data_IF_173225602294
#
_entry.id   IF_173225602294
#
_cell.length_a   1.000
_cell.length_b   1.000
_cell.length_c   1.000
_cell.angle_alpha   90.00
_cell.angle_beta   90.00
_cell.angle_gamma   90.00
#
_symmetry.space_group_name_H-M   'P 1'
#
loop_
_entity.id
_entity.type
_entity.pdbx_description
1 polymer ?
#
# COMPACT_ATOMS: atom_id res chain seq x y z
N UNK A 1 10.41 38.84 -39.82
CA UNK A 1 9.51 39.88 -38.77
C UNK A 1 8.57 38.81 -38.12
N UNK A 2 8.33 37.78 -37.43
CA UNK A 2 7.69 36.78 -36.58
C UNK A 2 8.08 35.81 -35.89
N UNK A 3 9.38 36.47 -35.11
CA UNK A 3 10.18 35.54 -33.89
C UNK A 3 9.88 36.16 -32.50
N UNK A 4 9.18 37.32 -32.25
CA UNK A 4 9.20 38.06 -31.14
C UNK A 4 7.98 37.29 -30.48
N UNK A 5 6.70 36.56 -30.91
CA UNK A 5 5.74 36.83 -29.79
C UNK A 5 5.53 35.69 -28.93
N UNK A 6 6.59 34.14 -29.53
CA UNK A 6 6.20 33.53 -28.53
C UNK A 6 6.90 33.57 -26.89
N UNK A 7 8.12 33.95 -27.24
CA UNK A 7 8.98 34.32 -25.67
C UNK A 7 8.37 35.22 -24.31
N UNK A 8 7.14 36.28 -25.27
CA UNK A 8 6.24 36.97 -24.31
C UNK A 8 5.30 35.70 -23.41
N UNK A 9 4.81 34.92 -23.79
CA UNK A 9 3.92 33.50 -23.58
C UNK A 9 4.83 32.32 -22.14
N UNK A 10 5.65 32.18 -22.63
CA UNK A 10 6.65 31.33 -21.50
C UNK A 10 6.82 32.30 -20.20
N UNK A 11 7.01 33.50 -20.06
CA UNK A 11 7.40 34.35 -18.97
C UNK A 11 5.89 34.68 -18.00
N UNK A 12 5.23 34.93 -18.73
CA UNK A 12 3.86 34.96 -17.98
C UNK A 12 3.19 33.89 -17.41
N UNK A 13 3.01 32.68 -18.23
CA UNK A 13 3.15 31.59 -17.22
C UNK A 13 4.06 31.05 -16.10
N UNK A 14 5.55 31.30 -16.00
CA UNK A 14 6.53 31.37 -14.86
C UNK A 14 6.37 32.24 -14.21
N UNK A 15 5.28 33.77 -14.20
CA UNK A 15 5.04 33.83 -13.03
C UNK A 15 3.97 33.90 -12.63
N UNK A 16 2.66 33.37 -13.04
CA UNK A 16 1.57 32.79 -12.45
C UNK A 16 2.02 31.34 -11.85
N UNK A 17 2.96 30.60 -12.46
CA UNK A 17 2.98 29.69 -11.33
C UNK A 17 3.72 29.75 -9.77
N UNK A 18 4.53 31.03 -9.97
CA UNK A 18 5.51 31.47 -9.04
C UNK A 18 4.58 32.37 -7.84
N UNK A 19 3.94 32.28 -8.30
CA UNK A 19 2.59 33.71 -7.67
C UNK A 19 1.76 32.68 -7.07
N UNK A 20 1.14 31.44 -7.90
CA UNK A 20 0.50 30.58 -6.72
C UNK A 20 1.28 29.54 -5.45
N UNK A 21 2.34 29.20 -6.13
CA UNK A 21 3.18 29.01 -5.36
C UNK A 21 3.75 29.69 -3.83
N UNK A 22 4.05 30.81 -3.94
CA UNK A 22 4.13 31.90 -2.92
C UNK A 22 2.56 32.14 -1.73
N UNK A 23 1.77 31.95 -2.90
CA UNK A 23 0.01 31.79 -2.20
C UNK A 23 0.11 30.63 -1.36
N UNK A 24 0.36 29.42 -2.18
CA UNK A 24 -0.07 28.12 -0.89
C UNK A 24 1.17 27.98 -0.16
N UNK A 25 2.77 28.46 0.08
CA UNK A 25 3.57 28.53 1.11
C UNK A 25 2.74 29.61 1.99
N UNK A 26 2.07 30.63 2.03
CA UNK A 26 1.63 31.20 3.23
C UNK A 26 0.50 30.95 3.75
N UNK A 27 -0.56 30.41 3.14
CA UNK A 27 -1.21 29.51 3.20
C UNK A 27 -1.21 28.39 4.54
N UNK A 28 -0.40 27.58 3.49
CA UNK A 28 0.15 26.43 4.23
C UNK A 28 0.89 26.68 5.78
N UNK A 29 2.08 27.66 5.96
CA UNK A 29 2.22 28.13 7.02
C UNK A 29 1.24 29.22 8.17
N UNK A 30 0.36 29.82 7.42
CA UNK A 30 -0.87 30.37 8.48
C UNK A 30 -1.39 29.45 8.81
N UNK A 31 -1.93 27.95 8.19
CA UNK A 31 -3.15 27.21 8.70
C UNK A 31 -1.68 26.41 9.95
N UNK A 32 -0.08 26.15 10.00
CA UNK A 32 0.84 26.01 10.66
C UNK A 32 0.37 26.32 12.13
N UNK A 33 0.59 27.77 11.86
CA UNK A 33 0.48 28.92 12.99
C UNK A 33 -0.81 28.87 13.63
N UNK A 34 -1.99 28.88 12.78
CA UNK A 34 -3.13 29.15 13.73
C UNK A 34 -3.36 27.58 14.57
N UNK A 35 -2.90 26.46 13.78
CA UNK A 35 -3.03 25.48 14.84
C UNK A 35 -2.14 25.16 15.99
N UNK A 36 -1.09 25.77 15.58
CA UNK A 36 0.20 25.88 17.37
C UNK A 36 -0.43 27.01 17.83
N UNK A 37 -1.14 27.84 17.60
CA UNK A 37 -1.57 29.06 18.82
C UNK A 37 -3.23 28.18 19.23
N UNK A 38 -3.92 27.79 18.10
CA UNK A 38 -4.88 26.76 19.04
C UNK A 38 -4.65 26.07 20.24
N UNK A 39 -3.23 25.16 19.55
CA UNK A 39 -3.04 23.92 20.88
C UNK A 39 -2.39 24.61 22.42
N UNK A 40 -1.35 25.93 22.23
CA UNK A 40 -0.78 26.44 22.83
C UNK A 40 -2.13 27.50 23.92
N UNK A 41 -3.07 27.47 23.18
CA UNK A 41 -4.33 28.36 23.93
C UNK A 41 -5.16 27.44 24.61
N UNK A 42 -5.25 25.95 24.19
CA UNK A 42 -6.02 24.92 25.17
C UNK A 42 -5.01 24.45 25.90
N UNK A 43 -3.45 24.61 25.95
CA UNK A 43 -2.85 24.42 27.24
C UNK A 43 -3.01 25.12 28.10
N UNK A 44 -2.79 26.58 28.29
CA UNK A 44 -3.21 27.53 28.90
C UNK A 44 -4.23 27.46 29.16
N UNK A 45 -5.70 27.58 28.66
CA UNK A 45 -7.02 26.60 29.49
C UNK A 45 -7.05 25.38 30.36
N UNK A 46 -6.03 24.45 30.18
CA UNK A 46 -5.70 23.59 30.29
C UNK A 46 -5.41 23.99 32.10
N UNK A 47 -4.03 24.54 32.02
CA UNK A 47 -3.32 24.85 33.33
C UNK A 47 -4.15 26.01 34.11
N UNK A 48 -5.51 27.06 33.58
CA UNK A 48 -5.75 27.68 34.60
C UNK A 48 -7.16 26.93 35.01
N UNK A 49 -7.34 25.59 34.96
CA UNK A 49 -8.50 24.66 34.90
C UNK A 49 -8.20 23.70 36.62
N UNK A 50 -6.65 24.01 36.56
CA UNK A 50 -6.36 23.22 37.69
C UNK A 50 -6.36 23.50 39.08
N UNK A 51 -6.66 24.72 39.34
CA UNK A 51 -7.14 25.50 40.91
C UNK A 51 -8.02 25.44 41.85
N UNK A 52 -8.68 24.34 41.04
CA UNK A 52 -10.01 24.29 42.18
C UNK A 52 -10.04 23.17 42.51
N UNK A 53 -9.42 22.54 43.85
CA UNK A 53 -9.78 21.71 44.63
C UNK A 53 -9.25 22.04 45.97
N UNK A 54 -10.42 22.91 46.45
CA UNK A 54 -10.42 23.04 47.97
C UNK A 54 -9.48 23.30 49.50
N UNK A 55 -9.62 24.18 50.25
CA UNK A 55 -9.44 24.26 51.41
C UNK A 55 -10.60 23.75 52.85
N UNK A 56 -9.97 22.99 54.08
CA UNK A 56 -10.36 22.70 54.88
C UNK A 56 -11.56 22.01 55.55
N UNK A 57 -11.77 21.64 55.91
CA UNK A 57 -12.23 21.26 57.39
C UNK A 57 -11.67 19.97 57.71
N UNK A 58 -11.24 20.52 59.41
CA UNK A 58 -10.50 19.59 60.29
C UNK A 58 -11.84 19.48 61.32
N UNK A 59 -12.56 18.14 61.24
CA UNK A 59 -13.07 17.26 62.21
C UNK A 59 -13.11 16.38 62.62
N UNK A 60 -12.44 15.91 63.62
CA UNK A 60 -11.83 14.77 64.65
C UNK A 60 -13.25 13.68 64.27
N UNK A 61 -12.59 12.59 63.73
CA UNK A 61 -13.82 11.30 63.61
C UNK A 61 -13.43 10.14 65.10
N UNK A 62 -14.91 10.70 65.79
CA UNK A 62 -15.24 8.79 67.16
C UNK A 62 -14.18 7.75 66.83
N UNK A 63 -13.60 6.95 67.54
CA UNK A 63 -12.90 5.47 66.93
C UNK A 63 -14.16 4.92 66.31
N UNK A 64 -14.01 4.90 64.78
CA UNK A 64 -14.58 3.47 64.24
C UNK A 64 -13.42 2.68 64.03
N UNK A 65 -14.24 1.08 64.42
CA UNK A 65 -13.10 0.08 64.47
C UNK A 65 -12.95 0.03 63.01
N UNK A 66 -11.72 -0.81 63.59
CA UNK A 66 -10.65 -1.26 62.00
C UNK A 66 -11.47 -1.96 60.99
N UNK A 67 -12.24 -0.98 60.10
CA UNK A 67 -12.24 -2.18 58.77
C UNK A 67 -11.21 -2.44 58.27
N UNK A 68 -11.22 -3.64 58.01
CA UNK A 68 -10.12 -3.73 57.49
C UNK A 68 -10.39 -3.82 56.03
N UNK A 69 -9.09 -2.84 55.22
CA UNK A 69 -9.84 -2.35 54.21
C UNK A 69 -9.39 -3.46 53.22
N UNK A 70 -10.25 -4.12 52.03
CA UNK A 70 -9.74 -5.07 51.01
C UNK A 70 -8.70 -5.07 50.52
N UNK A 71 -7.68 -6.29 50.28
CA UNK A 71 -6.66 -6.09 50.56
C UNK A 71 -6.53 -5.73 48.88
N UNK A 72 -5.79 -5.21 48.26
CA UNK A 72 -5.78 -4.43 47.11
C UNK A 72 -4.11 -5.13 47.32
N UNK A 73 -4.16 -5.68 45.28
CA UNK A 73 -3.06 -6.14 44.38
C UNK A 73 -2.41 -4.74 43.97
N UNK A 74 -1.12 -4.68 44.43
CA UNK A 74 0.07 -3.74 43.90
C UNK A 74 1.04 -4.97 42.83
N UNK A 75 0.73 -4.33 41.67
CA UNK A 75 2.16 -4.93 41.29
C UNK A 75 2.94 -4.13 40.93
N UNK A 76 4.30 -4.57 41.05
CA UNK A 76 5.34 -3.58 41.38
C UNK A 76 6.04 -3.09 39.68
N UNK A 77 6.23 -1.95 39.44
CA UNK A 77 6.28 -1.38 38.15
C UNK A 77 7.31 -2.01 37.45
N UNK A 78 8.30 -2.76 37.75
CA UNK A 78 9.45 -3.50 36.85
C UNK A 78 8.64 -4.64 36.13
N UNK A 79 7.66 -5.39 37.38
CA UNK A 79 6.83 -6.49 36.61
C UNK A 79 5.77 -6.08 35.51
N UNK A 80 5.37 -5.26 36.02
CA UNK A 80 4.19 -4.86 34.96
C UNK A 80 5.08 -4.60 33.45
N UNK A 81 6.09 -3.65 33.86
CA UNK A 81 6.88 -3.70 32.33
C UNK A 81 7.16 -5.08 31.79
N UNK A 82 8.11 -5.78 32.58
CA UNK A 82 8.15 -7.34 32.14
C UNK A 82 7.12 -8.14 31.37
N UNK A 83 5.67 -7.65 32.00
CA UNK A 83 4.36 -8.23 31.47
C UNK A 83 3.90 -8.16 30.22
N UNK A 84 4.08 -6.42 30.03
CA UNK A 84 3.77 -5.95 28.63
C UNK A 84 4.86 -6.01 27.29
N UNK A 85 6.18 -6.66 28.30
CA UNK A 85 7.17 -6.45 27.26
C UNK A 85 7.09 -8.21 26.63
N UNK A 86 6.20 -9.11 27.41
CA UNK A 86 6.15 -10.26 27.34
C UNK A 86 4.99 -10.54 26.49
N UNK A 87 3.61 -9.57 26.86
CA UNK A 87 1.94 -9.29 26.16
C UNK A 87 3.03 -8.83 24.43
N UNK A 88 3.32 -7.85 24.46
CA UNK A 88 3.98 -7.75 23.02
C UNK A 88 4.37 -8.27 22.11
N UNK A 89 5.51 -9.17 22.57
CA UNK A 89 6.45 -10.20 21.73
C UNK A 89 5.68 -11.42 21.34
N UNK A 90 4.47 -11.59 22.57
CA UNK A 90 3.71 -12.87 22.19
C UNK A 90 2.62 -12.20 20.73
N UNK A 91 2.41 -11.14 20.68
CA UNK A 91 1.05 -10.47 19.98
C UNK A 91 1.58 -10.10 19.21
N UNK A 92 3.08 -9.94 18.35
CA UNK A 92 3.61 -9.89 17.62
C UNK A 92 3.63 -11.61 16.47
N UNK A 93 4.25 -12.58 17.38
CA UNK A 93 4.62 -13.59 16.95
C UNK A 93 3.01 -14.25 16.81
N UNK A 94 2.08 -14.18 17.14
CA UNK A 94 1.11 -14.40 16.59
C UNK A 94 0.23 -14.05 15.41
N UNK A 95 0.57 -12.59 15.39
CA UNK A 95 -0.02 -11.63 14.39
C UNK A 95 0.81 -12.06 13.21
N UNK A 96 2.31 -12.26 13.10
CA UNK A 96 2.96 -12.80 12.11
C UNK A 96 2.64 -13.84 11.77
N UNK A 97 2.37 -15.12 12.25
CA UNK A 97 1.72 -16.01 11.40
C UNK A 97 0.64 -15.90 10.71
N UNK A 98 -0.40 -14.46 10.75
CA UNK A 98 -1.13 -14.59 9.75
C UNK A 98 -0.70 -13.34 8.83
N UNK A 99 -0.17 -13.38 8.69
CA UNK A 99 0.92 -12.55 6.92
C UNK A 99 0.93 -13.24 5.99
N UNK A 100 1.16 -14.85 6.30
CA UNK A 100 1.61 -15.75 4.90
C UNK A 100 -0.22 -16.22 4.20
N UNK A 101 -0.90 -16.16 5.24
CA UNK A 101 -2.30 -16.57 4.74
C UNK A 101 -2.96 -14.99 3.86
N UNK A 102 -3.18 -13.77 4.93
CA UNK A 102 -3.44 -13.07 4.16
C UNK A 102 -3.13 -12.18 3.09
N UNK A 103 -1.52 -12.82 3.03
CA UNK A 103 -0.70 -12.25 1.76
C UNK A 103 -1.12 -12.75 0.39
N UNK A 104 -1.74 -14.48 0.88
CA UNK A 104 -2.12 -15.64 -0.07
C UNK A 104 -3.41 -15.10 -1.04
N UNK A 105 -4.20 -14.56 0.02
CA UNK A 105 -5.45 -13.35 -0.42
C UNK A 105 -5.58 -12.44 -0.60
N UNK A 106 -4.48 -11.61 -0.54
CA UNK A 106 -4.30 -10.40 -0.95
C UNK A 106 -3.91 -10.17 -2.40
N UNK A 107 -3.04 -11.98 -2.81
CA UNK A 107 -2.01 -11.63 -4.30
C UNK A 107 -3.03 -12.79 -5.10
N UNK A 108 -4.09 -13.54 -4.87
CA UNK A 108 -5.06 -14.24 -5.43
C UNK A 108 -5.55 -13.79 -6.92
N UNK A 109 -6.32 -12.65 -6.70
CA UNK A 109 -6.17 -12.01 -8.47
C UNK A 109 -5.29 -11.53 -9.12
N UNK A 110 -4.12 -11.46 -8.36
CA UNK A 110 -3.06 -11.03 -8.99
C UNK A 110 -2.46 -12.12 -9.93
N UNK A 111 -2.62 -13.07 -8.73
CA UNK A 111 -1.93 -14.21 -10.11
C UNK A 111 -3.18 -14.57 -10.68
N UNK A 112 -4.38 -15.02 -10.78
CA UNK A 112 -5.69 -14.68 -11.62
C UNK A 112 -5.38 -14.16 -12.67
N UNK A 113 -4.68 -12.69 -12.36
CA UNK A 113 -4.65 -11.71 -13.62
C UNK A 113 -3.85 -12.35 -14.41
N UNK A 114 -2.52 -13.02 -14.77
CA UNK A 114 -1.05 -13.42 -15.04
C UNK A 114 -1.80 -13.89 -16.25
N UNK A 115 -3.10 -14.68 -16.37
CA UNK A 115 -3.10 -15.27 -17.36
C UNK A 115 -4.38 -14.14 -18.70
N UNK A 116 -5.06 -13.47 -17.88
CA UNK A 116 -5.37 -12.69 -18.77
C UNK A 116 -4.79 -11.27 -19.20
N UNK A 117 -3.59 -11.01 -18.87
CA UNK A 117 -2.59 -10.22 -18.56
C UNK A 117 -2.17 -10.55 -20.58
N UNK A 118 -2.16 -11.63 -20.10
CA UNK A 118 -0.67 -12.44 -21.40
C UNK A 118 -1.83 -13.20 -22.33
N UNK A 119 -3.33 -13.42 -22.19
CA UNK A 119 -4.34 -13.18 -22.89
C UNK A 119 -4.35 -11.70 -23.93
N UNK A 120 -4.33 -10.82 -23.56
CA UNK A 120 -4.34 -9.73 -23.68
C UNK A 120 -2.81 -9.45 -24.60
N UNK A 121 -2.04 -9.37 -24.00
CA UNK A 121 -0.30 -9.10 -24.81
C UNK A 121 -0.46 -10.07 -26.27
N UNK A 122 -1.14 -11.10 -26.36
CA UNK A 122 -1.30 -12.29 -27.07
C UNK A 122 -2.16 -11.36 -28.30
N UNK A 123 -3.28 -11.32 -28.32
CA UNK A 123 -3.90 -10.13 -29.24
C UNK A 123 -2.91 -9.32 -30.47
N UNK A 124 -3.31 -9.05 -31.46
CA UNK A 124 -3.00 -7.63 -32.25
C UNK A 124 -3.28 -6.88 -31.60
N UNK A 125 -4.41 -6.91 -30.99
CA UNK A 125 -4.69 -5.13 -30.60
C UNK A 125 -3.85 -4.99 -29.32
N UNK A 126 -3.52 -5.94 -28.57
CA UNK A 126 -2.57 -6.11 -26.89
C UNK A 126 -1.19 -5.32 -27.94
N UNK A 127 -0.61 -6.01 -28.87
CA UNK A 127 1.09 -5.53 -29.33
C UNK A 127 0.91 -4.21 -29.78
N UNK A 128 -0.29 -3.79 -30.55
CA UNK A 128 -0.60 -2.35 -30.72
C UNK A 128 -0.47 -1.90 -29.47
N UNK A 129 -1.13 -1.90 -28.29
CA UNK A 129 -1.59 -0.94 -27.22
C UNK A 129 -0.55 -0.68 -26.34
N UNK A 130 -0.12 -1.67 -26.31
CA UNK A 130 1.43 -1.84 -25.79
C UNK A 130 2.61 -1.13 -26.27
N UNK A 131 3.03 -1.29 -28.10
CA UNK A 131 3.60 -0.28 -28.57
C UNK A 131 3.28 1.19 -28.52
N UNK A 132 2.82 1.43 -28.17
CA UNK A 132 1.96 2.96 -28.15
C UNK A 132 2.27 3.50 -26.60
N UNK A 133 1.92 2.39 -25.75
CA UNK A 133 2.06 2.64 -24.38
C UNK A 133 3.37 2.63 -24.16
N UNK A 134 4.59 1.98 -24.93
CA UNK A 134 6.04 2.34 -24.30
C UNK A 134 6.40 3.29 -25.11
N UNK A 135 5.93 3.62 -26.32
CA UNK A 135 6.05 5.18 -26.99
C UNK A 135 5.65 6.02 -26.06
N UNK A 136 4.62 6.34 -25.48
CA UNK A 136 4.18 7.27 -24.80
C UNK A 136 4.12 7.27 -23.00
N UNK A 137 4.74 6.10 -22.50
CA UNK A 137 5.42 6.14 -20.92
C UNK A 137 4.50 5.48 -20.29
N UNK A 138 2.75 5.01 -20.94
CA UNK A 138 1.88 4.93 -20.05
C UNK A 138 1.78 3.41 -20.23
N UNK A 139 2.80 1.99 -20.20
CA UNK A 139 2.76 1.05 -20.28
C UNK A 139 2.53 0.39 -18.73
N UNK A 140 3.16 1.29 -18.35
CA UNK A 140 3.51 0.50 -16.52
C UNK A 140 1.73 0.72 -15.48
N UNK A 141 1.37 1.93 -16.35
CA UNK A 141 0.13 1.97 -15.51
C UNK A 141 -1.10 1.33 -16.30
N UNK A 142 -0.82 0.71 -17.27
CA UNK A 142 -2.01 0.13 -18.00
C UNK A 142 -1.47 -1.78 -17.62
N UNK A 143 -0.38 -1.65 -17.01
CA UNK A 143 0.18 -3.10 -16.35
C UNK A 143 -0.62 -3.48 -14.42
N UNK A 144 -0.27 -2.37 -14.42
CA UNK A 144 -1.10 -1.72 -12.58
C UNK A 144 -2.26 -1.75 -13.09
N UNK A 145 -3.29 -1.55 -13.92
CA UNK A 145 -4.77 -1.22 -13.49
C UNK A 145 -5.11 -2.40 -14.58
N UNK A 146 -4.16 -3.53 -14.97
CA UNK A 146 -4.94 -5.31 -15.42
C UNK A 146 -4.65 -6.31 -14.32
N UNK A 147 -3.57 -6.02 -13.77
CA UNK A 147 -2.72 -7.05 -12.86
C UNK A 147 -2.80 -6.78 -11.10
N UNK A 148 -3.10 -5.69 -10.82
CA UNK A 148 -3.35 -5.21 -9.64
C UNK A 148 -4.55 -3.98 -9.41
N UNK A 149 -5.41 -4.48 -10.35
CA UNK A 149 -6.64 -3.61 -9.73
C UNK A 149 -7.06 -4.29 -8.67
N UNK A 150 -7.10 -2.71 -7.71
CA UNK A 150 -7.77 -3.08 -6.37
C UNK A 150 -6.96 -3.34 -5.44
N UNK A 151 -5.45 -3.67 -5.70
CA UNK A 151 -4.10 -4.14 -5.02
C UNK A 151 -4.57 -3.21 -3.78
N UNK A 152 -4.73 -1.80 -3.61
CA UNK A 152 -4.16 -0.63 -2.56
C UNK A 152 -5.62 -1.20 -1.33
N UNK A 153 -6.45 -0.83 -2.22
CA UNK A 153 -7.72 -1.62 -1.12
C UNK A 153 -7.80 -3.16 -0.11
N UNK A 154 -7.07 -3.98 -1.24
CA UNK A 154 -7.06 -5.03 -0.33
C UNK A 154 -5.73 -4.89 0.79
N UNK A 155 -4.79 -4.55 0.40
CA UNK A 155 -3.26 -4.07 1.49
C UNK A 155 -4.15 -3.44 2.56
N UNK A 156 -5.39 -2.44 2.39
CA UNK A 156 -5.49 -1.49 3.37
C UNK A 156 -6.60 -2.49 4.12
N UNK A 157 -7.32 -3.76 4.15
CA UNK A 157 -7.72 -4.43 4.51
C UNK A 157 -6.83 -5.20 5.29
N UNK A 158 -5.66 -6.10 4.56
CA UNK A 158 -4.83 -6.60 5.38
C UNK A 158 -4.16 -6.19 6.44
N UNK A 159 -4.09 -4.55 5.98
CA UNK A 159 -2.95 -3.98 7.55
C UNK A 159 -4.28 -3.54 8.64
N UNK A 160 -4.94 -3.30 7.80
CA UNK A 160 -6.41 -3.08 9.14
C UNK A 160 -6.49 -4.57 10.25
N UNK A 161 -6.65 -5.58 9.61
CA UNK A 161 -6.99 -7.14 9.85
C UNK A 161 -5.52 -7.68 10.79
N UNK A 162 -4.54 -6.93 10.39
CA UNK A 162 -3.31 -6.87 11.15
C UNK A 162 -2.88 -6.09 12.57
N UNK A 163 -3.16 -4.94 12.17
CA UNK A 163 -4.12 -4.09 13.47
C UNK A 163 -4.36 -4.30 14.97
N UNK A 164 -5.77 -4.70 13.77
CA UNK A 164 -7.07 -5.54 15.16
C UNK A 164 -6.12 -6.62 15.44
N UNK A 165 -5.55 -7.83 14.71
CA UNK A 165 -4.77 -9.01 15.91
C UNK A 165 -4.53 -8.93 16.19
N UNK A 166 -3.15 -8.01 15.96
CA UNK A 166 -2.32 -7.60 17.05
C UNK A 166 -3.10 -6.68 18.05
N UNK A 167 -3.96 -5.98 18.46
CA UNK A 167 -4.42 -5.63 19.84
C UNK A 167 -4.39 -6.92 20.55
N UNK A 168 -5.83 -7.36 19.90
CA UNK A 168 -6.69 -8.87 20.65
C UNK A 168 -5.25 -10.03 21.42
N UNK A 169 -4.29 -10.17 20.20
CA UNK A 169 -3.81 -11.01 21.04
C UNK A 169 -2.43 -10.52 21.75
N UNK A 170 -2.31 -8.88 21.56
CA UNK A 170 -1.95 -8.30 23.22
C UNK A 170 -2.68 -8.21 24.32
N UNK A 171 -4.14 -7.87 24.16
CA UNK A 171 -4.73 -8.07 25.34
C UNK A 171 -4.88 -9.21 25.90
N UNK A 172 -5.35 -10.48 25.08
CA UNK A 172 -5.07 -11.68 25.49
C UNK A 172 -3.89 -12.29 26.13
N UNK A 173 -2.62 -12.02 25.33
CA UNK A 173 -1.21 -11.95 26.34
C UNK A 173 -1.26 -11.84 27.71
N UNK A 174 -1.66 -10.26 27.63
CA UNK A 174 -1.54 -9.55 28.73
C UNK A 174 -2.09 -10.35 29.83
N UNK A 175 -3.49 -10.57 29.29
CA UNK A 175 -4.46 -11.22 30.86
C UNK A 175 -3.84 -12.67 31.42
N UNK A 176 -3.63 -13.26 30.11
CA UNK A 176 -2.94 -14.09 30.83
C UNK A 176 -1.03 -13.84 31.39
N UNK A 177 -0.56 -12.71 30.76
CA UNK A 177 0.66 -12.59 32.11
C UNK A 177 0.70 -12.42 33.23
N UNK A 178 -0.70 -11.57 33.41
CA UNK A 178 -1.28 -10.95 34.75
C UNK A 178 -1.64 -12.08 35.71
N UNK A 179 -2.27 -12.89 34.98
CA UNK A 179 -2.82 -14.03 35.60
C UNK A 179 -1.90 -15.09 36.36
N UNK A 180 -0.75 -15.24 35.52
CA UNK A 180 0.52 -15.89 36.31
C UNK A 180 1.83 -15.14 37.04
N UNK A 181 1.83 -14.07 37.33
CA UNK A 181 1.67 -13.20 37.99
C UNK A 181 1.14 -13.11 39.32
N UNK A 182 -0.27 -13.16 39.41
CA UNK A 182 -1.03 -12.61 40.27
C UNK A 182 -0.86 -14.21 41.29
N UNK A 183 -0.70 -14.20 42.05
CA UNK A 183 -1.01 -15.12 42.91
C UNK A 183 -2.46 -16.04 43.45
N UNK A 184 -2.42 -16.91 42.90
CA UNK A 184 -4.01 -17.86 42.72
C UNK A 184 -5.02 -17.20 44.13
N UNK A 185 -4.29 -16.61 45.27
CA UNK A 185 -5.05 -16.55 46.17
C UNK A 185 -5.43 -15.23 46.54
N UNK A 186 -5.21 -14.33 45.44
CA UNK A 186 -5.50 -12.81 45.28
C UNK A 186 -6.23 -12.72 44.15
N UNK A 187 -6.56 -13.80 43.45
CA UNK A 187 -7.29 -13.39 41.79
C UNK A 187 -8.60 -12.60 42.01
N UNK A 188 -9.26 -13.10 43.18
CA UNK A 188 -10.52 -12.19 43.11
C UNK A 188 -10.41 -10.81 43.83
N UNK A 189 -9.12 -10.01 43.92
CA UNK A 189 -8.61 -9.16 44.82
C UNK A 189 -8.71 -8.09 43.61
N UNK A 190 -9.62 -6.95 43.92
CA UNK A 190 -9.28 -5.67 43.12
C UNK A 190 -7.66 -5.20 42.99
N UNK A 191 -7.09 -5.11 41.65
CA UNK A 191 -6.05 -4.60 41.66
C UNK A 191 -6.03 -3.39 42.37
N UNK A 192 -4.80 -2.45 42.44
CA UNK A 192 -4.56 -1.08 42.80
C UNK A 192 -5.05 -0.43 41.74
N UNK A 193 -5.48 1.25 41.98
CA UNK A 193 -6.04 1.88 41.20
C UNK A 193 -4.78 2.23 39.82
N UNK A 194 -3.68 2.61 40.32
CA UNK A 194 -2.08 3.03 39.84
C UNK A 194 -1.96 1.44 38.61
N UNK A 195 -2.17 0.56 38.96
CA UNK A 195 -1.80 -1.13 38.43
C UNK A 195 -2.78 -0.81 37.45
N UNK A 196 -4.48 -0.41 37.75
CA UNK A 196 -5.48 -0.71 36.84
C UNK A 196 -5.56 0.21 35.75
N UNK A 197 -5.17 1.50 35.87
CA UNK A 197 -5.18 2.43 34.74
C UNK A 197 -3.95 2.33 34.16
N UNK A 198 -2.58 1.55 34.47
CA UNK A 198 -1.53 1.59 33.44
C UNK A 198 -1.83 0.55 32.78
N UNK A 199 -2.70 -1.14 32.93
CA UNK A 199 -3.56 -1.97 32.19
C UNK A 199 -4.71 -0.71 30.95
N UNK A 200 -5.14 -0.22 31.40
CA UNK A 200 -6.27 0.72 30.45
C UNK A 200 -5.69 1.28 29.77
N UNK A 201 -4.22 2.41 30.21
CA UNK A 201 -3.67 3.04 28.94
C UNK A 201 -2.66 2.22 28.01
N UNK A 202 -1.94 0.95 28.33
CA UNK A 202 -1.14 -0.26 27.41
C UNK A 202 -2.67 -0.69 26.56
N UNK A 203 -3.18 -0.59 26.71
CA UNK A 203 -4.63 -1.67 26.03
C UNK A 203 -5.29 -0.63 25.07
N UNK A 204 -5.55 0.54 25.75
CA UNK A 204 -6.34 1.57 25.02
C UNK A 204 -4.91 2.07 23.62
N UNK A 205 -3.66 2.02 23.67
CA UNK A 205 -2.46 2.46 23.37
C UNK A 205 -1.97 1.25 22.21
N UNK A 206 -2.42 0.52 22.53
CA UNK A 206 -2.35 -1.31 21.58
C UNK A 206 -2.92 -0.85 20.55
N UNK A 207 -4.13 -0.22 20.41
CA UNK A 207 -4.91 0.07 19.26
C UNK A 207 -4.50 1.23 18.77
N UNK A 208 -4.00 2.66 18.85
CA UNK A 208 -3.45 3.65 18.49
C UNK A 208 -1.85 3.97 18.25
N UNK A 209 -1.27 2.90 18.51
CA UNK A 209 0.29 3.27 18.47
C UNK A 209 0.10 2.71 16.91
N UNK A 210 1.52 3.24 16.42
CA UNK A 210 1.34 3.63 14.68
C UNK A 210 0.86 2.25 14.19
N UNK A 211 -0.23 2.26 13.42
CA UNK A 211 -0.93 1.52 12.56
C UNK A 211 0.28 1.26 11.44
N UNK A 212 0.37 -0.41 11.47
CA UNK A 212 0.69 -1.12 10.39
C UNK A 212 0.51 -0.31 9.12
N UNK A 213 -0.86 0.15 9.03
CA UNK A 213 -1.54 0.65 7.40
C UNK A 213 -0.04 2.45 7.08
N UNK A 214 0.11 2.51 8.39
CA UNK A 214 1.19 3.56 8.06
C UNK A 214 2.37 3.65 7.86
N UNK A 215 3.00 2.34 8.46
CA UNK A 215 4.07 1.81 8.03
C UNK A 215 4.41 1.53 6.16
N UNK A 216 3.09 0.78 6.22
CA UNK A 216 3.15 0.25 4.51
C UNK A 216 2.68 1.68 3.53
N UNK A 217 1.87 2.67 3.83
CA UNK A 217 2.02 3.97 3.36
C UNK A 217 3.01 4.71 2.55
N UNK A 218 4.21 4.21 3.63
CA UNK A 218 5.42 4.78 3.55
C UNK A 218 6.14 4.08 2.80
N UNK A 219 6.44 2.40 2.96
CA UNK A 219 7.42 1.59 2.06
C UNK A 219 7.12 0.43 1.26
N UNK A 220 5.63 0.21 1.33
CA UNK A 220 4.64 -1.21 0.27
C UNK A 220 4.20 -0.78 -0.55
N UNK A 221 3.04 -0.29 0.01
CA UNK A 221 1.78 0.06 -1.17
C UNK A 221 2.03 0.67 -2.38
N UNK A 222 1.67 1.82 -3.19
CA UNK A 222 1.70 2.52 -4.49
C UNK A 222 3.14 2.29 -4.98
N UNK A 223 4.19 2.26 -4.04
CA UNK A 223 5.22 3.04 -4.77
C UNK A 223 5.92 1.54 -5.00
N UNK A 224 5.76 0.18 -4.10
CA UNK A 224 6.39 -0.98 -4.76
C UNK A 224 5.74 -1.29 -6.40
N UNK A 225 4.46 -1.45 -5.85
CA UNK A 225 3.71 -1.67 -7.66
C UNK A 225 4.42 -1.00 -8.61
N UNK A 226 4.05 0.38 -8.59
CA UNK A 226 4.61 1.11 -9.68
C UNK A 226 6.24 0.80 -10.23
N UNK A 227 7.38 0.49 -9.38
CA UNK A 227 8.16 -0.34 -9.60
C UNK A 227 8.31 -2.01 -9.95
N UNK A 228 7.62 -2.62 -10.03
CA UNK A 228 7.16 -4.00 -10.46
C UNK A 228 6.80 -3.55 -12.23
N UNK A 229 5.48 -2.59 -11.95
CA UNK A 229 4.95 -2.53 -13.00
C UNK A 229 5.64 -2.22 -14.27
N UNK A 230 6.89 -1.34 -13.56
CA UNK A 230 7.69 -0.32 -14.83
C UNK A 230 8.82 -2.16 -15.29
N UNK A 231 8.96 -2.15 -14.33
CA UNK A 231 10.09 -3.55 -14.59
C UNK A 231 9.19 -5.00 -15.74
N UNK A 232 8.27 -4.88 -15.42
CA UNK A 232 7.16 -5.47 -16.60
C UNK A 232 7.23 -4.78 -17.59
N UNK A 233 6.85 -3.83 -17.70
CA UNK A 233 6.34 -2.53 -19.37
C UNK A 233 7.66 -2.79 -19.83
N UNK A 234 9.47 -2.69 -19.11
CA UNK A 234 10.31 -2.83 -19.49
C UNK A 234 10.83 -4.14 -20.49
N UNK A 235 10.43 -5.53 -20.06
CA UNK A 235 10.50 -6.49 -20.74
C UNK A 235 9.67 -6.83 -21.89
N UNK A 236 8.27 -6.34 -21.53
CA UNK A 236 7.19 -6.52 -22.70
C UNK A 236 7.87 -5.33 -23.95
N UNK A 237 8.23 -3.63 -23.54
CA UNK A 237 8.95 -2.80 -24.55
C UNK A 237 10.51 -3.63 -25.83
N UNK A 238 11.11 -4.54 -24.56
CA UNK A 238 12.27 -5.40 -25.13
C UNK A 238 11.73 -6.35 -26.18
N UNK A 239 10.88 -7.52 -25.76
CA UNK A 239 9.97 -8.30 -26.92
C UNK A 239 9.64 -7.34 -28.15
N UNK A 240 8.81 -6.46 -27.89
CA UNK A 240 8.36 -6.00 -28.75
C UNK A 240 9.38 -5.30 -30.01
N UNK A 241 10.18 -4.34 -29.40
CA UNK A 241 11.62 -3.86 -29.96
C UNK A 241 12.32 -5.17 -30.65
N UNK A 242 12.45 -6.17 -30.44
CA UNK A 242 13.35 -7.51 -30.81
C UNK A 242 12.46 -7.86 -32.22
N UNK A 243 11.28 -8.22 -31.56
CA UNK A 243 9.91 -8.38 -32.78
C UNK A 243 10.12 -7.81 -34.24
N UNK A 244 9.89 -6.04 -33.48
CA UNK A 244 10.04 -5.28 -34.73
C UNK A 244 11.44 -5.11 -35.87
N UNK A 245 12.22 -5.57 -35.12
CA UNK A 245 14.12 -5.47 -35.82
C UNK A 245 13.82 -7.14 -36.61
N UNK A 246 13.45 -7.74 -36.00
CA UNK A 246 13.36 -9.01 -36.88
C UNK A 246 12.42 -9.03 -38.42
N UNK A 247 11.00 -8.73 -38.17
CA UNK A 247 9.91 -8.23 -38.79
C UNK A 247 10.57 -7.40 -40.02
N UNK A 248 11.95 -6.44 -40.26
CA UNK A 248 12.33 -5.96 -40.79
C UNK A 248 13.13 -6.65 -42.18
N UNK A 249 13.78 -7.49 -41.24
CA UNK A 249 14.55 -8.35 -42.38
C UNK A 249 13.88 -9.27 -43.28
N UNK A 250 12.54 -9.85 -43.27
CA UNK A 250 11.49 -10.29 -43.98
C UNK A 250 11.21 -9.82 -44.61
N UNK A 251 10.89 -8.60 -44.59
CA UNK A 251 10.30 -7.88 -45.95
C UNK A 251 11.10 -7.22 -46.67
N UNK A 252 12.37 -8.29 -47.40
CA UNK A 252 13.45 -7.94 -48.12
C UNK A 252 13.31 -9.37 -49.14
N UNK A 253 12.37 -10.27 -48.98
CA UNK A 253 12.54 -11.22 -50.23
C UNK A 253 11.04 -12.30 -50.08
N UNK A 254 10.51 -11.89 -51.14
CA UNK A 254 9.30 -12.72 -51.74
C UNK A 254 8.17 -12.66 -51.46
N UNK A 255 7.48 -12.06 -52.66
CA UNK A 255 6.27 -12.64 -53.13
C UNK A 255 4.89 -12.82 -52.22
N UNK A 256 4.62 -12.69 -51.00
CA UNK A 256 3.25 -12.40 -50.67
C UNK A 256 2.61 -11.36 -50.18
N UNK A 257 2.68 -10.23 -51.01
CA UNK A 257 2.42 -9.01 -51.11
C UNK A 257 0.65 -9.13 -51.13
N UNK A 258 -0.07 -8.69 -49.80
CA UNK A 258 -1.81 -9.13 -49.69
C UNK A 258 -2.37 -8.01 -50.70
N UNK A 259 -1.58 -7.06 -51.28
CA UNK A 259 -2.33 -6.66 -52.49
C UNK A 259 -2.96 -7.24 -53.46
N UNK A 260 -2.32 -8.57 -53.72
CA UNK A 260 -2.58 -9.54 -55.04
C UNK A 260 -4.00 -10.14 -54.53
N UNK A 261 -4.78 -10.39 -53.24
CA UNK A 261 -5.91 -11.38 -53.40
C UNK A 261 -7.06 -10.26 -53.16
N UNK A 262 -6.76 -9.32 -52.41
CA UNK A 262 -7.60 -7.83 -52.51
C UNK A 262 -8.20 -7.54 -53.92
N UNK A 263 -7.40 -7.45 -54.55
CA UNK A 263 -7.40 -7.23 -55.91
C UNK A 263 -8.67 -7.50 -56.72
N UNK A 264 -8.13 -9.31 -56.81
CA UNK A 264 -9.36 -9.65 -57.63
C UNK A 264 -10.36 -10.09 -57.26
N UNK A 265 -10.77 -9.91 -55.75
CA UNK A 265 -11.96 -9.76 -54.94
C UNK A 265 -13.28 -8.59 -55.33
N UNK A 266 -12.40 -7.07 -55.64
CA UNK A 266 -12.80 -6.28 -55.85
C UNK A 266 -13.03 -6.07 -57.16
N UNK A 267 -12.63 -6.76 -58.03
CA UNK A 267 -12.26 -6.66 -59.62
C UNK A 267 -14.00 -6.56 -60.42
N UNK A 268 -15.32 -7.21 -59.70
CA UNK A 268 -16.41 -6.93 -60.14
C UNK A 268 -16.88 -5.44 -60.11
N UNK A 269 -16.05 -4.84 -59.47
CA UNK A 269 -16.35 -3.20 -59.38
C UNK A 269 -15.28 -1.99 -60.43
N UNK A 270 -14.79 -2.81 -61.07
CA UNK A 270 -14.10 -2.18 -62.59
C UNK A 270 -12.44 -1.51 -61.78
N UNK A 271 -11.79 -0.45 -61.69
CA UNK A 271 -10.52 0.10 -61.45
C UNK A 271 -10.57 0.34 -60.10
N UNK A 272 -11.72 1.04 -59.98
CA UNK A 272 -11.87 1.49 -58.09
C UNK A 272 -12.56 0.93 -57.30
N UNK A 273 -12.92 -0.32 -57.81
CA UNK A 273 -13.73 -1.46 -57.07
C UNK A 273 -12.09 -2.38 -56.87
N UNK A 274 -11.50 -3.00 -57.92
CA UNK A 274 -10.17 -3.78 -57.38
C UNK A 274 -9.27 -2.91 -56.54
N UNK A 275 -9.00 -1.63 -56.21
CA UNK A 275 -8.33 -0.62 -55.72
C UNK A 275 -9.10 -0.38 -54.44
N UNK A 276 -10.85 -0.48 -54.22
CA UNK A 276 -11.11 -0.18 -52.88
C UNK A 276 -10.88 -1.73 -52.20
N UNK A 277 -10.89 -3.11 -52.90
CA UNK A 277 -10.94 -4.93 -52.55
C UNK A 277 -9.18 -4.40 -52.25
N UNK A 278 -8.84 -3.92 -53.30
CA UNK A 278 -7.22 -4.08 -53.05
C UNK A 278 -6.63 -3.48 -51.58
N UNK A 279 -7.34 -2.27 -51.62
CA UNK A 279 -7.01 -1.87 -50.01
C UNK A 279 -7.54 -2.47 -49.36
N UNK A 280 -8.70 -3.33 -48.83
CA UNK A 280 -9.87 -3.80 -47.67
C UNK A 280 -8.73 -5.28 -47.67
N UNK A 281 -8.65 -5.86 -48.71
CA UNK A 281 -8.13 -7.23 -49.19
C UNK A 281 -6.20 -6.43 -48.54
N UNK A 282 -5.69 -5.67 -48.68
CA UNK A 282 -4.76 -5.57 -48.67
C UNK A 282 -4.48 -4.82 -46.44
N UNK A 283 -5.45 -4.66 -46.45
CA UNK A 283 -5.22 -4.30 -44.80
C UNK A 283 -6.03 -5.13 -43.81
N UNK A 284 -6.61 -6.96 -44.62
CA UNK A 284 -7.31 -8.02 -43.92
C UNK A 284 -5.82 -9.05 -44.07
N UNK A 285 -5.31 -8.81 -45.02
CA UNK A 285 -3.91 -9.61 -45.30
C UNK A 285 -2.75 -9.41 -44.68
N UNK A 286 -2.73 -7.69 -43.89
CA UNK A 286 -1.55 -7.26 -42.84
C UNK A 286 -2.01 -7.77 -41.75
N UNK A 287 -3.19 -7.33 -41.55
CA UNK A 287 -3.75 -8.06 -39.92
C UNK A 287 -3.87 -9.15 -39.82
N UNK A 288 -4.11 -10.24 -41.25
CA UNK A 288 -3.75 -11.82 -40.90
C UNK A 288 -2.08 -11.73 -40.97
N UNK A 289 -1.57 -11.60 -40.82
CA UNK A 289 0.19 -11.82 -41.14
C UNK A 289 0.54 -11.33 -39.31
N UNK A 290 0.35 -10.21 -39.39
CA UNK A 290 0.35 -10.13 -37.82
C UNK A 290 -0.12 -10.77 -36.97
N UNK A 291 -1.65 -11.52 -36.43
CA UNK A 291 -2.17 -12.44 -35.68
C UNK A 291 -1.15 -13.68 -36.21
N UNK A 292 -0.74 -13.90 -37.25
CA UNK A 292 -0.10 -15.26 -37.16
C UNK A 292 1.04 -15.37 -36.51
N UNK A 293 2.06 -14.19 -36.89
CA UNK A 293 2.85 -13.56 -36.01
C UNK A 293 2.39 -14.07 -34.64
N UNK A 294 1.78 -13.29 -33.85
CA UNK A 294 1.80 -13.44 -32.70
C UNK A 294 1.03 -14.76 -32.08
N UNK A 295 0.01 -15.63 -32.86
CA UNK A 295 -0.05 -16.85 -32.76
C UNK A 295 1.16 -17.65 -32.57
N UNK A 296 2.23 -17.67 -33.50
CA UNK A 296 3.29 -18.26 -34.03
C UNK A 296 4.23 -18.24 -31.91
N UNK A 297 4.21 -16.36 -31.86
CA UNK A 297 5.13 -16.04 -30.90
C UNK A 297 4.42 -16.42 -29.62
N UNK A 298 3.45 -16.94 -29.18
CA UNK A 298 2.73 -17.43 -27.96
C UNK A 298 3.00 -18.47 -28.11
N UNK A 299 2.49 -19.50 -29.09
CA UNK A 299 2.85 -20.73 -28.85
C UNK A 299 4.52 -21.27 -28.13
N UNK A 300 5.26 -20.44 -28.61
CA UNK A 300 6.44 -20.91 -28.37
C UNK A 300 7.34 -19.94 -26.95
N UNK A 301 6.36 -18.68 -26.49
CA UNK A 301 6.66 -17.72 -25.54
C UNK A 301 5.80 -17.54 -24.44
N UNK A 302 4.62 -17.92 -24.83
CA UNK A 302 3.32 -18.13 -23.63
C UNK A 302 4.05 -18.48 -22.01
N UNK A 303 4.27 -19.56 -21.94
CA UNK A 303 4.60 -20.37 -20.63
C UNK A 303 5.95 -19.32 -20.22
N UNK A 304 6.62 -19.02 -20.91
CA UNK A 304 7.93 -18.14 -20.63
C UNK A 304 7.62 -17.10 -19.89
N UNK A 305 6.38 -16.55 -20.71
CA UNK A 305 6.14 -15.21 -20.33
C UNK A 305 5.23 -15.02 -18.90
N UNK A 306 4.47 -16.15 -19.01
CA UNK A 306 3.60 -15.76 -17.38
C UNK A 306 4.82 -16.55 -16.60
N UNK A 307 5.69 -17.58 -16.67
CA UNK A 307 6.70 -17.86 -15.51
C UNK A 307 7.71 -16.17 -14.99
N UNK A 308 7.43 -15.29 -16.21
CA UNK A 308 8.30 -14.11 -15.79
C UNK A 308 7.88 -13.06 -15.09
N UNK A 309 6.51 -13.20 -15.35
CA UNK A 309 5.31 -11.77 -14.62
C UNK A 309 4.99 -12.92 -13.39
N UNK A 310 4.95 -14.05 -13.12
CA UNK A 310 5.40 -15.00 -11.78
C UNK A 310 5.89 -14.42 -11.13
N UNK A 311 7.26 -14.63 -11.43
CA UNK A 311 8.77 -14.38 -10.35
C UNK A 311 8.25 -12.64 -10.26
N UNK A 312 7.92 -12.17 -11.15
CA UNK A 312 8.14 -10.59 -10.82
C UNK A 312 6.95 -10.28 -9.61
N UNK A 313 5.73 -10.91 -9.64
CA UNK A 313 4.74 -10.69 -8.51
C UNK A 313 5.06 -11.38 -6.89
N UNK A 314 5.63 -12.50 -7.19
CA UNK A 314 6.93 -13.36 -6.00
C UNK A 314 7.74 -12.30 -5.73
N UNK A 315 8.38 -11.55 -6.24
CA UNK A 315 9.73 -10.67 -6.05
C UNK A 315 8.87 -9.43 -5.21
N UNK A 316 7.31 -8.81 -5.89
CA UNK A 316 7.15 -8.19 -5.17
C UNK A 316 6.16 -8.77 -3.77
N UNK A 317 5.74 -10.08 -3.89
CA UNK A 317 4.91 -10.78 -2.84
C UNK A 317 6.01 -10.34 -1.25
N UNK A 318 7.33 -10.81 -2.01
CA UNK A 318 8.61 -10.89 -0.28
C UNK A 318 8.92 -9.63 -0.26
N UNK A 319 8.75 -8.36 -0.79
CA UNK A 319 8.96 -7.05 -0.77
C UNK A 319 7.69 -6.61 0.41
N UNK A 320 6.52 -6.74 0.00
CA UNK A 320 5.17 -6.41 0.82
C UNK A 320 5.15 -7.55 2.22
N UNK A 321 5.29 -8.46 2.23
CA UNK A 321 5.92 -9.65 3.52
C UNK A 321 6.71 -8.62 4.11
N UNK A 322 7.86 -8.43 3.97
CA UNK A 322 9.10 -7.59 4.76
C UNK A 322 8.44 -6.28 5.27
N UNK A 323 7.97 -5.92 4.74
CA UNK A 323 7.57 -4.81 5.23
C UNK A 323 6.34 -4.61 6.26
N UNK A 324 5.57 -5.37 6.11
CA UNK A 324 4.21 -6.17 6.94
C UNK A 324 5.38 -6.65 8.19
N UNK A 325 5.84 -7.25 8.32
CA UNK A 325 6.92 -8.02 9.17
C UNK A 325 7.21 -7.33 10.00
N UNK A 326 7.75 -6.47 9.33
CA UNK A 326 8.93 -5.22 9.84
C UNK A 326 7.96 -4.27 10.65
N UNK A 327 6.30 -3.85 10.02
CA UNK A 327 5.76 -2.84 10.32
C UNK A 327 4.81 -3.51 11.92
N UNK A 328 4.45 -4.83 11.83
CA UNK A 328 4.32 -5.71 13.23
C UNK A 328 5.97 -5.82 14.14
N UNK A 329 7.12 -5.64 13.87
CA UNK A 329 7.71 -5.46 14.96
C UNK A 329 8.13 -4.36 15.47
N UNK A 330 8.04 -2.75 14.53
CA UNK A 330 7.94 -1.80 14.99
C UNK A 330 6.83 -1.67 16.22
N UNK A 331 5.67 -1.68 15.86
CA UNK A 331 4.36 -1.87 17.13
C UNK A 331 4.76 -2.35 17.87
N UNK A 332 5.17 -3.58 18.00
CA UNK A 332 5.73 -4.36 19.22
C UNK A 332 6.63 -3.84 19.52
N UNK A 333 7.74 -3.15 19.13
CA UNK A 333 8.95 -2.38 20.27
C UNK A 333 8.28 -1.04 20.46
N UNK A 334 7.94 -0.27 19.28
CA UNK A 334 6.91 1.10 20.39
C UNK A 334 5.92 0.58 21.81
N UNK A 335 5.72 -0.40 21.65
CA UNK A 335 4.69 -0.86 23.42
C UNK A 335 5.63 -1.40 23.91
N UNK A 336 7.02 -2.32 23.58
CA UNK A 336 8.19 -2.43 24.84
C UNK A 336 8.80 -0.98 25.00
N UNK A 337 9.32 -0.29 24.49
CA UNK A 337 9.73 0.96 24.53
C UNK A 337 8.55 2.16 25.38
N UNK A 338 7.42 1.85 25.85
CA UNK A 338 6.86 2.16 26.77
C UNK A 338 7.37 2.70 28.06
N UNK A 339 7.88 3.72 28.31
CA UNK A 339 8.29 3.24 30.10
C UNK A 339 7.49 4.07 30.60
N UNK A 340 7.03 3.45 31.59
CA UNK A 340 6.39 3.70 32.66
C UNK A 340 6.92 5.19 33.73
N UNK A 341 8.11 6.34 33.09
CA UNK A 341 7.87 7.47 33.43
C UNK A 341 6.96 8.68 32.68
N UNK A 342 6.23 7.92 31.77
CA UNK A 342 4.96 9.27 31.70
C UNK A 342 4.00 8.84 32.28
N UNK A 343 3.80 8.17 33.16
CA UNK A 343 2.92 7.42 34.29
C UNK A 343 3.37 8.07 35.45
N UNK A 344 4.75 8.71 36.12
CA UNK A 344 5.50 9.38 36.92
C UNK A 344 5.53 10.79 36.99
N UNK A 345 4.90 11.22 36.09
CA UNK A 345 5.19 12.70 35.24
C UNK A 345 3.38 13.50 35.99
N UNK A 346 2.52 12.49 35.90
CA UNK A 346 0.71 13.31 36.56
C UNK A 346 1.07 12.89 37.77
#
# INVERSE_FOLDING_TARGET
MSDGEDENGKKKGEQQADRQRRLFVRFFWGTIIVLAVASLGLVAIGLLRSDQSTSEVRDDPPPVAEEVAPQEVEIEQSTLQEVFERAARTARDQTSNEIDPLLDELYEPVYGGITSYADFHYTVLGEYTELVGAARGTAAGAIEDRLYDGFDDRLNEVTSTLDERFSDEFRKALMQELENEIPSELADAPLAPITQRAIEDTLARSRVTVPVATVMATVGGAASIKAVSAAIASKVATRVAAKAAGKGVAKGTGILGGAGLGALAGSWGGPVGAAVGGAIGGAASWFAVDAAVVSIDEYFNREDFEADLRVMVDEHRSVVRGHLVSAVQQKSEDMQNFTLQDLSSE
#
